data_IF_383529023829
#
_entry.id   IF_383529023829
#
_cell.length_a   1.000
_cell.length_b   1.000
_cell.length_c   1.000
_cell.angle_alpha   90.00
_cell.angle_beta   90.00
_cell.angle_gamma   90.00
#
_symmetry.space_group_name_H-M   'P 1'
#
loop_
_entity.id
_entity.type
_entity.pdbx_description
1 polymer ?
#
# COMPACT_ATOMS: atom_id res chain seq x y z
N UNK A 1 29.82 44.68 5.83
CA UNK A 1 28.69 43.79 6.31
C UNK A 1 27.99 44.34 7.65
N UNK A 2 26.82 43.78 8.23
CA UNK A 2 26.15 44.25 9.32
C UNK A 2 25.86 42.65 9.90
N UNK A 3 25.23 43.00 11.64
CA UNK A 3 24.97 41.93 12.45
C UNK A 3 23.99 42.60 13.06
N UNK A 4 23.16 41.40 13.78
CA UNK A 4 21.77 41.70 13.81
C UNK A 4 21.32 40.73 15.45
N UNK A 5 21.02 40.88 16.23
CA UNK A 5 20.65 40.29 17.38
C UNK A 5 19.22 40.50 18.15
N UNK A 6 18.37 39.65 18.41
CA UNK A 6 17.27 39.84 18.97
C UNK A 6 17.44 38.93 19.82
N UNK A 7 16.85 39.38 21.59
CA UNK A 7 17.14 38.46 22.65
C UNK A 7 15.79 38.32 23.24
N UNK A 8 14.77 37.71 23.24
CA UNK A 8 13.36 37.30 23.73
C UNK A 8 12.37 38.04 22.93
N UNK A 9 12.47 38.64 21.49
CA UNK A 9 11.63 38.92 21.05
C UNK A 9 10.50 38.27 21.28
N UNK A 10 9.39 39.15 21.45
CA UNK A 10 8.19 38.61 21.25
C UNK A 10 7.60 39.76 21.10
N UNK A 11 5.71 39.85 19.71
CA UNK A 11 5.52 40.16 19.29
C UNK A 11 3.65 39.84 18.69
N UNK A 12 3.02 40.46 18.01
CA UNK A 12 1.92 39.59 17.95
C UNK A 12 1.58 40.35 16.82
N UNK A 13 0.98 39.37 15.51
CA UNK A 13 0.36 39.69 14.55
C UNK A 13 -0.34 40.63 14.39
N UNK A 14 -0.72 41.49 12.92
CA UNK A 14 -2.06 41.84 13.61
C UNK A 14 -3.50 41.00 13.20
N UNK A 15 -2.75 39.33 13.02
CA UNK A 15 -3.96 38.12 12.88
C UNK A 15 -3.91 38.17 14.12
N UNK A 16 -3.71 38.21 15.24
CA UNK A 16 -3.51 38.13 17.09
C UNK A 16 -2.79 36.86 16.91
N UNK A 17 -1.50 36.34 16.30
CA UNK A 17 -0.60 34.99 15.94
C UNK A 17 0.49 36.11 17.51
N UNK A 18 0.40 35.22 18.55
CA UNK A 18 1.47 35.58 19.40
C UNK A 18 3.06 34.82 19.14
N UNK A 19 4.12 35.50 18.66
CA UNK A 19 5.21 35.08 18.72
C UNK A 19 5.81 34.71 20.33
N UNK A 20 6.38 33.14 20.90
CA UNK A 20 6.41 33.03 21.97
C UNK A 20 7.54 33.36 22.42
N UNK A 21 8.58 34.03 21.82
CA UNK A 21 9.48 34.69 22.53
C UNK A 21 10.68 33.57 21.17
N UNK A 22 11.72 33.95 20.91
CA UNK A 22 13.22 33.46 20.40
C UNK A 22 14.12 34.54 20.08
N UNK A 23 15.45 33.82 20.14
CA UNK A 23 16.46 34.35 20.18
C UNK A 23 16.91 34.29 17.82
N UNK A 24 17.46 35.81 17.77
CA UNK A 24 18.43 35.54 16.22
C UNK A 24 19.18 35.82 16.45
N UNK A 25 20.40 35.55 16.12
CA UNK A 25 21.37 36.12 15.45
C UNK A 25 22.15 36.00 14.29
N UNK A 26 22.54 37.49 13.55
CA UNK A 26 22.52 37.14 12.47
C UNK A 26 23.69 38.45 11.65
N UNK A 27 24.71 37.28 10.96
CA UNK A 27 26.10 38.03 10.94
C UNK A 27 26.10 38.11 9.61
N UNK A 28 26.26 38.94 8.45
CA UNK A 28 26.53 39.01 7.14
C UNK A 28 27.70 39.70 6.99
N UNK A 29 28.89 39.13 6.27
CA UNK A 29 29.71 40.39 5.85
C UNK A 29 29.79 40.29 4.14
N UNK A 30 29.58 41.21 3.32
CA UNK A 30 30.18 41.25 1.96
C UNK A 30 31.14 40.89 1.03
N UNK A 31 31.13 40.86 -0.24
CA UNK A 31 32.34 40.77 -0.85
C UNK A 31 32.92 41.91 -0.69
N UNK A 32 34.19 42.02 -0.11
CA UNK A 32 35.10 43.62 0.17
C UNK A 32 36.28 43.08 -0.21
N UNK A 33 37.28 43.40 -1.23
CA UNK A 33 38.74 43.18 -1.34
C UNK A 33 39.29 42.11 -1.73
N UNK A 34 38.38 41.20 -2.76
CA UNK A 34 38.52 39.69 -2.95
C UNK A 34 38.01 38.79 -2.12
N UNK A 35 37.24 39.53 -1.44
CA UNK A 35 36.52 37.76 0.14
C UNK A 35 35.45 37.57 -0.81
N UNK A 36 34.99 36.16 -0.68
CA UNK A 36 33.58 35.48 -1.11
C UNK A 36 32.68 36.62 0.26
N UNK A 37 31.22 36.79 -0.10
CA UNK A 37 30.10 37.04 0.74
C UNK A 37 29.90 35.88 1.77
N UNK A 38 29.97 36.42 2.55
CA UNK A 38 29.75 34.98 3.78
C UNK A 38 28.20 35.52 5.19
N UNK A 39 27.72 34.53 5.80
CA UNK A 39 26.93 34.67 6.81
C UNK A 39 26.70 33.78 7.55
N UNK A 40 26.02 33.90 8.71
CA UNK A 40 25.98 33.01 9.75
C UNK A 40 24.76 33.46 10.23
N UNK A 41 23.72 32.50 10.65
CA UNK A 41 22.24 32.95 11.57
C UNK A 41 22.34 31.44 12.11
N UNK A 42 21.93 32.10 13.79
CA UNK A 42 21.96 31.08 14.91
C UNK A 42 20.77 31.62 15.17
N UNK A 43 19.77 30.51 15.37
CA UNK A 43 18.05 30.82 16.20
C UNK A 43 17.94 29.56 16.70
N UNK A 44 16.53 30.24 17.70
CA UNK A 44 16.13 29.63 18.52
C UNK A 44 14.69 29.53 18.68
N UNK A 45 13.92 28.71 19.38
CA UNK A 45 12.53 28.77 19.41
C UNK A 45 11.65 29.62 18.40
N UNK A 46 11.54 29.43 17.38
CA UNK A 46 10.95 29.82 15.95
C UNK A 46 10.05 29.23 16.05
N UNK A 47 8.73 30.04 15.35
CA UNK A 47 7.61 29.36 14.71
C UNK A 47 7.50 29.65 13.45
N UNK A 48 7.16 28.54 12.81
CA UNK A 48 7.17 28.73 11.18
C UNK A 48 5.55 28.96 10.60
N UNK A 49 4.97 28.99 11.49
CA UNK A 49 3.43 29.42 11.29
C UNK A 49 3.54 30.96 11.58
N UNK A 50 4.41 31.52 12.30
CA UNK A 50 4.47 32.88 12.26
C UNK A 50 5.50 33.21 11.44
N UNK A 51 6.87 32.97 11.39
CA UNK A 51 7.98 33.20 10.58
C UNK A 51 6.54 33.09 8.47
N UNK A 52 6.02 32.49 8.27
CA UNK A 52 5.38 32.16 7.23
C UNK A 52 4.81 33.45 7.11
N UNK A 53 3.72 34.27 8.21
CA UNK A 53 3.38 35.53 8.00
C UNK A 53 4.06 36.65 8.09
N UNK A 54 5.13 36.73 8.06
CA UNK A 54 6.38 37.79 8.29
C UNK A 54 7.06 37.50 7.00
N UNK A 55 7.47 36.28 6.39
CA UNK A 55 8.06 36.27 5.22
C UNK A 55 7.47 36.59 3.77
N UNK A 56 5.72 36.58 4.04
CA UNK A 56 4.92 36.88 2.91
C UNK A 56 5.01 38.18 2.67
N UNK A 57 5.11 39.26 3.79
CA UNK A 57 5.10 40.75 4.02
C UNK A 57 6.62 41.51 3.54
N UNK A 58 8.35 40.38 3.61
CA UNK A 58 9.30 40.49 3.29
C UNK A 58 9.29 40.09 1.44
N UNK A 59 10.34 41.30 0.91
CA UNK A 59 11.01 41.26 -0.37
C UNK A 59 11.83 40.15 -0.95
N UNK A 60 11.17 38.91 -0.66
CA UNK A 60 12.03 37.33 -0.96
C UNK A 60 11.67 36.82 -2.20
N UNK A 61 11.10 37.87 -3.31
CA UNK A 61 10.78 37.32 -4.53
C UNK A 61 10.20 36.51 -4.42
N UNK A 62 9.31 36.07 -5.66
CA UNK A 62 8.00 35.39 -6.30
C UNK A 62 8.37 34.09 -6.21
N UNK A 63 9.35 33.31 -6.05
CA UNK A 63 9.59 31.65 -6.20
C UNK A 63 9.59 31.13 -4.71
N UNK A 64 10.12 32.24 -3.68
CA UNK A 64 10.08 32.09 -2.70
C UNK A 64 8.97 31.85 -1.66
N UNK A 65 7.87 32.96 -2.19
CA UNK A 65 6.44 33.23 -1.71
C UNK A 65 5.82 32.21 -2.37
N UNK A 66 6.04 31.24 -3.65
CA UNK A 66 5.10 31.02 -4.24
C UNK A 66 5.40 29.42 -3.19
N UNK A 67 6.80 28.85 -2.81
CA UNK A 67 6.98 28.23 -1.89
C UNK A 67 6.31 28.03 -0.46
N UNK A 68 6.61 29.04 -0.12
CA UNK A 68 5.66 29.17 1.25
C UNK A 68 4.40 29.06 1.45
N UNK A 69 3.54 29.36 0.18
CA UNK A 69 2.18 29.35 -0.06
C UNK A 69 2.09 27.69 -0.10
N UNK A 70 2.71 27.12 -0.89
CA UNK A 70 1.98 26.00 -1.56
C UNK A 70 2.52 25.08 -0.39
N UNK A 71 3.86 24.83 0.36
CA UNK A 71 4.46 23.81 1.31
C UNK A 71 3.28 24.27 3.12
N UNK A 72 3.27 25.90 3.24
CA UNK A 72 3.07 26.34 3.86
C UNK A 72 2.85 25.64 5.47
N UNK A 73 4.90 25.78 5.64
CA UNK A 73 5.67 25.03 7.19
C UNK A 73 5.00 25.63 8.30
N UNK A 74 4.30 24.87 8.63
CA UNK A 74 4.20 24.75 10.17
C UNK A 74 5.28 24.20 11.57
N UNK A 75 5.40 24.45 12.66
CA UNK A 75 5.66 23.97 13.71
C UNK A 75 6.55 24.43 14.78
N UNK A 76 7.28 23.99 15.42
CA UNK A 76 8.33 24.93 16.14
C UNK A 76 9.81 24.49 15.89
N UNK A 77 10.74 25.43 15.65
CA UNK A 77 12.08 25.02 14.90
C UNK A 77 12.64 25.06 16.77
N UNK A 78 13.29 24.57 17.44
CA UNK A 78 14.11 24.34 18.41
C UNK A 78 15.01 25.18 18.43
N UNK A 79 15.82 24.47 17.54
CA UNK A 79 17.37 25.24 16.91
C UNK A 79 17.26 25.28 15.93
N UNK A 80 18.37 26.23 15.25
CA UNK A 80 18.96 26.42 13.89
C UNK A 80 20.00 26.98 13.71
N UNK A 81 21.09 26.49 12.94
CA UNK A 81 22.58 27.21 12.86
C UNK A 81 22.50 26.71 11.35
N UNK A 82 22.69 28.50 10.44
CA UNK A 82 22.75 27.83 9.07
C UNK A 82 24.57 28.88 9.36
N UNK A 83 24.84 28.63 8.03
CA UNK A 83 26.71 29.04 7.83
C UNK A 83 26.04 29.33 6.02
N UNK A 84 26.80 30.18 5.57
CA UNK A 84 26.98 30.05 4.38
C UNK A 84 28.20 31.43 3.20
N UNK A 85 28.01 30.74 2.58
CA UNK A 85 29.40 31.32 1.26
C UNK A 85 29.09 31.74 0.16
N UNK A 86 29.21 33.07 -0.50
CA UNK A 86 28.39 33.62 -1.68
C UNK A 86 27.29 34.34 -1.36
N UNK A 87 26.52 35.31 -2.60
CA UNK A 87 25.67 36.00 -2.68
C UNK A 87 24.00 35.24 -2.28
N UNK A 88 23.02 35.91 -1.79
CA UNK A 88 21.84 34.94 -0.80
C UNK A 88 21.27 34.36 -2.27
N UNK A 89 21.09 34.60 -3.32
CA UNK A 89 20.67 34.33 -4.75
C UNK A 89 21.79 33.20 -5.35
N UNK A 90 22.56 32.95 -5.35
CA UNK A 90 23.66 32.72 -6.06
C UNK A 90 24.98 31.85 -4.43
N UNK A 91 23.56 31.20 -3.44
CA UNK A 91 24.89 30.53 -2.64
C UNK A 91 25.71 29.15 -2.87
N UNK A 92 26.91 29.48 -2.78
CA UNK A 92 28.23 28.61 -3.28
C UNK A 92 28.26 27.25 -2.36
N UNK A 93 28.32 27.91 -1.05
CA UNK A 93 28.33 26.83 0.19
C UNK A 93 27.72 27.06 0.87
N UNK A 94 26.94 26.19 1.88
CA UNK A 94 26.17 26.38 3.13
C UNK A 94 26.28 24.94 3.90
N UNK A 95 26.13 25.41 4.96
CA UNK A 95 25.93 24.13 6.23
C UNK A 95 24.80 24.40 7.25
N UNK A 96 23.64 23.49 7.26
CA UNK A 96 22.94 24.41 7.99
C UNK A 96 22.62 22.58 8.95
N UNK A 97 22.15 23.00 10.41
CA UNK A 97 21.92 22.21 10.97
C UNK A 97 20.64 22.63 12.21
N UNK A 98 19.73 21.63 12.59
CA UNK A 98 18.63 22.02 13.21
C UNK A 98 17.66 21.22 13.88
N UNK A 99 16.67 21.59 14.80
CA UNK A 99 16.15 20.38 15.65
C UNK A 99 14.54 21.30 15.28
N UNK A 100 13.86 20.21 14.79
CA UNK A 100 12.23 20.78 14.57
C UNK A 100 11.04 19.89 15.07
N UNK A 101 10.00 20.53 16.03
CA UNK A 101 9.28 19.22 16.17
C UNK A 101 7.39 20.01 16.11
N UNK A 102 6.47 19.19 16.17
CA UNK A 102 5.54 19.36 15.21
C UNK A 102 5.53 20.19 14.00
N UNK A 103 6.60 19.76 12.97
CA UNK A 103 6.92 19.84 12.12
C UNK A 103 5.23 19.60 10.70
N UNK A 104 4.99 20.24 10.43
CA UNK A 104 3.54 20.14 9.04
C UNK A 104 3.90 21.16 7.88
N UNK A 105 4.61 19.83 6.81
CA UNK A 105 4.39 20.61 5.45
C UNK A 105 3.52 19.69 4.74
N UNK A 106 2.65 21.09 4.20
CA UNK A 106 1.33 20.53 3.42
C UNK A 106 1.66 19.82 1.94
N UNK A 107 1.11 18.70 1.58
CA UNK A 107 1.14 17.89 0.40
C UNK A 107 1.08 18.69 -0.46
N UNK A 108 1.64 17.88 -2.04
CA UNK A 108 1.01 18.72 -3.05
C UNK A 108 0.59 17.87 -4.02
N UNK A 109 -0.66 17.92 -4.55
CA UNK A 109 -1.20 17.01 -6.16
C UNK A 109 -0.29 16.75 -7.46
N UNK A 110 0.03 15.74 -7.50
CA UNK A 110 0.63 15.48 -8.91
C UNK A 110 -0.44 15.92 -10.03
N UNK A 111 0.46 15.52 -11.12
CA UNK A 111 -0.19 16.10 -12.54
C UNK A 111 -1.60 15.00 -12.45
N UNK A 112 -2.60 14.89 -13.21
CA UNK A 112 -3.64 13.88 -12.87
C UNK A 112 -2.90 12.32 -13.75
N UNK A 113 -2.91 10.94 -12.57
CA UNK A 113 -2.07 10.04 -12.85
C UNK A 113 -0.79 9.86 -12.21
N UNK A 114 -0.55 11.08 -11.80
CA UNK A 114 0.73 10.63 -11.45
C UNK A 114 1.31 11.43 -9.61
N UNK A 115 2.27 10.65 -9.11
CA UNK A 115 2.16 10.90 -7.59
C UNK A 115 2.73 12.54 -7.48
N UNK A 116 2.07 12.83 -6.52
CA UNK A 116 2.46 14.12 -6.03
C UNK A 116 3.13 14.35 -4.68
N UNK A 117 3.65 15.63 -4.42
CA UNK A 117 5.04 15.74 -3.64
C UNK A 117 3.97 15.40 -2.05
N UNK A 118 4.67 14.37 -1.27
CA UNK A 118 3.88 14.32 -0.07
C UNK A 118 4.23 15.53 0.83
N UNK A 119 3.20 15.16 1.67
CA UNK A 119 3.18 16.13 3.41
C UNK A 119 2.99 15.43 4.44
N UNK A 120 3.27 15.68 5.64
CA UNK A 120 3.71 15.41 7.02
C UNK A 120 2.89 16.38 8.10
N UNK A 121 2.97 15.37 8.79
CA UNK A 121 2.01 16.58 10.38
C UNK A 121 2.69 15.81 11.25
N UNK A 122 3.03 16.21 12.40
CA UNK A 122 3.63 16.03 13.71
C UNK A 122 4.95 15.56 13.56
N UNK A 123 5.88 15.92 12.84
CA UNK A 123 7.05 15.36 12.67
C UNK A 123 7.90 16.12 13.36
N UNK A 124 8.69 15.20 14.21
CA UNK A 124 10.27 15.82 15.35
C UNK A 124 11.18 15.64 14.23
N UNK A 125 11.77 16.60 13.56
CA UNK A 125 13.08 16.17 12.49
C UNK A 125 14.44 17.06 13.71
N UNK A 126 15.33 16.32 13.31
CA UNK A 126 17.03 16.83 13.74
C UNK A 126 17.34 16.14 12.77
N UNK A 127 18.21 17.41 11.86
CA UNK A 127 18.95 17.78 10.25
C UNK A 127 20.05 18.29 10.52
N UNK A 128 20.98 17.44 9.37
CA UNK A 128 22.39 18.42 9.48
C UNK A 128 22.51 18.41 7.78
N UNK A 129 22.99 19.37 7.30
CA UNK A 129 22.71 19.19 5.49
C UNK A 129 23.83 20.77 5.23
N UNK A 130 24.56 20.08 4.23
CA UNK A 130 25.15 21.09 3.17
C UNK A 130 24.81 21.28 1.34
N UNK A 131 25.39 21.68 0.51
CA UNK A 131 25.42 21.36 -0.48
C UNK A 131 25.45 20.29 -1.67
N UNK A 132 26.24 19.60 -0.69
CA UNK A 132 26.28 18.08 -1.19
C UNK A 132 25.67 17.00 -0.54
N UNK A 133 24.99 17.19 0.45
CA UNK A 133 23.57 16.92 1.29
C UNK A 133 23.63 16.54 2.06
N UNK A 134 23.23 15.62 2.93
CA UNK A 134 22.93 15.74 4.51
C UNK A 134 22.21 14.44 5.35
N UNK A 135 22.19 14.44 6.58
CA UNK A 135 21.33 13.78 7.32
C UNK A 135 20.15 14.18 7.90
N UNK A 136 19.15 13.29 8.40
CA UNK A 136 18.22 13.72 8.90
C UNK A 136 17.41 12.45 9.75
N UNK A 137 17.01 12.53 10.84
CA UNK A 137 16.46 11.83 11.92
C UNK A 137 15.17 12.38 11.54
N UNK A 138 14.14 11.68 11.61
CA UNK A 138 12.83 11.87 11.85
C UNK A 138 11.55 10.68 12.77
N UNK A 139 11.51 11.44 13.20
CA UNK A 139 10.06 10.27 14.03
C UNK A 139 8.87 11.33 14.43
N UNK A 140 7.94 10.74 14.95
CA UNK A 140 6.37 10.78 14.76
C UNK A 140 5.85 10.02 15.31
N UNK A 141 5.17 10.86 16.90
CA UNK A 141 4.61 10.11 17.84
C UNK A 141 2.70 10.80 17.67
N UNK A 142 2.09 9.83 16.95
CA UNK A 142 0.67 10.23 16.77
C UNK A 142 0.38 11.40 15.50
N UNK A 143 0.78 11.08 14.45
CA UNK A 143 0.75 11.99 12.95
C UNK A 143 -0.11 11.32 11.71
N UNK A 144 0.53 12.27 10.83
CA UNK A 144 -0.11 11.75 9.39
C UNK A 144 0.78 12.15 8.49
N UNK A 145 1.08 10.97 8.02
CA UNK A 145 1.56 11.47 5.87
C UNK A 145 1.01 11.17 5.00
N UNK A 146 0.62 12.43 3.93
CA UNK A 146 -0.10 12.60 2.77
C UNK A 146 0.39 12.05 1.85
N UNK A 147 0.09 11.27 1.18
CA UNK A 147 0.39 10.49 -0.42
C UNK A 147 -0.22 10.95 -1.45
N UNK A 148 -0.75 12.42 -2.05
CA UNK A 148 -1.67 13.20 -2.83
C UNK A 148 -1.30 11.73 -4.47
N UNK A 149 -1.84 11.58 -5.47
CA UNK A 149 -1.84 10.88 -6.30
C UNK A 149 -1.50 9.32 -6.21
N UNK A 150 -0.99 8.66 -5.02
CA UNK A 150 -0.41 7.22 -4.63
C UNK A 150 -1.93 6.45 -3.92
N UNK A 151 -2.26 6.70 -3.32
CA UNK A 151 -3.31 6.17 -2.53
C UNK A 151 -4.48 7.00 -2.78
N UNK A 152 -6.06 6.26 -3.03
CA UNK A 152 -7.32 6.69 -2.78
C UNK A 152 -7.71 7.45 -1.72
N UNK A 153 -7.50 6.86 -0.37
CA UNK A 153 -7.51 8.10 0.93
C UNK A 153 -6.00 8.30 1.04
N UNK A 154 -5.42 9.47 0.56
CA UNK A 154 -3.76 10.52 0.70
C UNK A 154 -3.22 10.31 2.30
N UNK A 155 -4.25 10.19 3.24
CA UNK A 155 -3.77 10.90 4.45
C UNK A 155 -3.80 9.15 5.17
N UNK A 156 -2.43 8.96 5.34
CA UNK A 156 -2.32 8.34 6.22
C UNK A 156 -2.21 8.44 7.78
N UNK A 157 -2.77 7.94 8.62
CA UNK A 157 -2.77 7.97 10.08
C UNK A 157 -1.03 7.64 10.83
N UNK A 158 -0.35 8.05 11.38
CA UNK A 158 0.68 7.28 11.90
C UNK A 158 0.70 7.01 13.79
N UNK A 159 0.66 6.05 13.84
CA UNK A 159 1.13 6.13 15.37
C UNK A 159 2.37 6.42 15.96
N UNK A 160 2.92 5.80 15.55
CA UNK A 160 4.70 5.90 15.85
C UNK A 160 5.16 5.78 14.35
N UNK A 161 6.63 6.75 14.08
CA UNK A 161 7.19 6.24 12.52
C UNK A 161 8.68 6.76 13.66
N UNK A 162 9.94 5.87 13.03
CA UNK A 162 11.03 6.37 13.32
C UNK A 162 12.52 6.10 11.42
N UNK A 163 12.59 7.11 11.23
CA UNK A 163 13.28 6.89 10.14
C UNK A 163 14.84 7.91 9.95
N UNK A 164 15.69 6.90 10.11
CA UNK A 164 17.19 7.52 9.83
C UNK A 164 17.21 7.74 8.16
N UNK A 165 17.77 9.05 7.82
CA UNK A 165 17.75 9.21 6.69
C UNK A 165 19.28 10.28 6.09
N UNK A 166 19.32 9.59 4.99
CA UNK A 166 20.98 10.41 4.59
C UNK A 166 20.76 10.77 2.76
N UNK A 167 21.08 11.73 2.24
CA UNK A 167 20.81 11.97 1.14
C UNK A 167 22.14 12.82 0.48
N UNK A 168 22.41 12.75 -0.66
CA UNK A 168 23.60 13.23 -1.63
C UNK A 168 22.90 13.88 -2.64
N UNK A 169 23.54 15.05 -3.06
CA UNK A 169 23.18 15.52 -4.68
C UNK A 169 24.81 16.00 -4.99
N UNK A 170 24.45 15.71 -6.16
CA UNK A 170 25.64 15.80 -7.27
C UNK A 170 24.91 16.45 -8.32
N UNK A 171 25.65 17.48 -8.79
CA UNK A 171 24.73 18.34 -9.73
C UNK A 171 23.17 17.97 -9.51
N UNK A 172 22.29 17.35 -10.66
CA UNK A 172 20.95 17.02 -11.00
C UNK A 172 21.18 15.85 -10.13
N UNK A 173 21.56 14.74 -9.96
CA UNK A 173 21.46 13.50 -8.98
C UNK A 173 21.36 13.79 -7.90
N UNK A 174 20.00 12.84 -7.20
CA UNK A 174 20.04 13.17 -6.16
C UNK A 174 19.96 11.56 -6.02
N UNK A 175 20.58 11.16 -4.25
CA UNK A 175 20.35 9.77 -3.76
C UNK A 175 19.99 9.64 -2.35
N UNK A 176 19.14 9.37 -2.13
CA UNK A 176 18.22 9.09 -0.60
C UNK A 176 18.49 7.64 -0.20
N UNK A 177 19.05 7.48 0.89
CA UNK A 177 19.19 6.24 1.87
C UNK A 177 18.39 6.80 3.50
N UNK A 178 17.61 5.42 3.37
CA UNK A 178 16.57 5.46 4.64
C UNK A 178 17.14 3.99 5.46
N UNK A 179 18.26 4.41 6.07
CA UNK A 179 19.06 2.80 6.75
C UNK A 179 17.94 2.64 7.75
N UNK A 180 17.13 3.01 8.59
CA UNK A 180 15.98 2.36 9.29
C UNK A 180 15.20 2.50 9.31
N UNK A 181 13.56 2.33 8.95
CA UNK A 181 12.23 2.62 8.57
C UNK A 181 11.99 1.72 10.06
N UNK A 182 11.49 2.44 10.68
CA UNK A 182 10.13 1.74 12.09
C UNK A 182 9.04 2.33 11.71
N UNK A 183 7.66 1.63 11.67
CA UNK A 183 6.41 2.62 11.77
C UNK A 183 5.30 1.60 12.13
N UNK A 184 4.36 1.77 12.97
CA UNK A 184 2.58 1.82 13.27
C UNK A 184 1.63 2.06 13.17
N UNK A 185 0.74 2.08 12.67
CA UNK A 185 -0.50 2.80 12.55
C UNK A 185 -1.70 1.56 13.14
N UNK A 186 -3.09 2.18 12.84
CA UNK A 186 -4.19 0.93 13.29
C UNK A 186 -4.19 -0.39 12.46
N UNK A 187 -3.54 -0.09 11.12
CA UNK A 187 -3.50 -0.95 10.23
C UNK A 187 -2.22 -2.27 9.91
N UNK A 188 -0.98 -1.61 9.93
CA UNK A 188 -0.25 -2.43 10.43
C UNK A 188 1.30 -1.67 11.04
N UNK A 189 2.01 -2.86 11.35
CA UNK A 189 3.58 -2.56 12.26
C UNK A 189 4.51 -3.30 11.31
N UNK A 190 5.18 -2.67 10.78
CA UNK A 190 6.77 -2.76 10.50
C UNK A 190 7.99 -2.45 10.81
N UNK A 191 8.62 -2.66 9.66
CA UNK A 191 10.15 -2.01 9.46
C UNK A 191 10.62 -2.27 8.11
N UNK A 192 11.24 -1.73 7.80
CA UNK A 192 11.76 -1.44 6.49
C UNK A 192 13.61 -0.54 6.40
N UNK A 193 13.83 -0.49 5.05
CA UNK A 193 15.06 0.23 4.28
C UNK A 193 15.04 0.34 3.29
N UNK A 194 15.54 1.91 2.74
CA UNK A 194 15.02 1.85 1.35
C UNK A 194 16.62 2.85 0.66
N UNK A 195 16.64 2.57 -0.46
CA UNK A 195 17.21 3.54 -1.19
C UNK A 195 16.43 4.15 -2.52
N UNK A 196 16.78 5.01 -2.69
CA UNK A 196 16.09 5.79 -4.06
C UNK A 196 17.20 6.95 -4.73
N UNK A 197 17.33 6.52 -5.91
CA UNK A 197 18.21 8.04 -6.53
C UNK A 197 17.28 8.30 -7.94
N UNK A 198 17.64 9.38 -8.37
CA UNK A 198 17.32 10.04 -9.40
C UNK A 198 17.58 9.14 -10.62
N UNK A 199 16.63 9.04 -11.69
CA UNK A 199 17.74 8.07 -13.07
C UNK A 199 18.11 8.69 -13.80
N UNK A 200 19.69 8.07 -14.40
CA UNK A 200 20.34 8.91 -15.27
C UNK A 200 19.46 9.59 -16.77
N UNK A 201 19.44 11.02 -16.95
CA UNK A 201 18.71 10.92 -18.03
C UNK A 201 19.89 10.99 -19.21
N UNK A 202 20.92 10.52 -19.32
CA UNK A 202 21.60 10.14 -20.38
C UNK A 202 21.73 8.76 -20.57
N UNK A 203 20.85 7.48 -19.75
CA UNK A 203 20.44 6.66 -20.41
C UNK A 203 18.94 6.49 -20.75
N UNK A 204 18.29 7.31 -21.54
CA UNK A 204 17.40 7.44 -22.01
C UNK A 204 15.85 7.61 -20.66
N UNK A 205 15.79 7.87 -19.82
CA UNK A 205 15.01 7.68 -19.17
C UNK A 205 14.70 9.39 -18.27
N UNK A 206 13.00 9.34 -17.51
CA UNK A 206 13.00 10.83 -17.14
C UNK A 206 13.89 10.71 -15.43
N UNK A 207 13.78 12.00 -15.02
CA UNK A 207 14.68 11.91 -13.79
C UNK A 207 13.98 11.32 -12.70
N UNK A 208 12.66 11.37 -12.74
CA UNK A 208 11.68 10.79 -12.07
C UNK A 208 10.49 9.79 -12.73
N UNK A 209 10.04 8.78 -12.02
CA UNK A 209 9.91 8.47 -10.28
C UNK A 209 11.73 7.75 -9.80
N UNK A 210 12.37 7.29 -10.67
CA UNK A 210 13.75 7.57 -10.51
C UNK A 210 13.77 5.55 -10.13
N UNK A 211 14.92 5.31 -9.41
CA UNK A 211 15.58 4.14 -9.40
C UNK A 211 15.18 3.78 -7.82
N UNK A 212 14.46 2.70 -7.48
CA UNK A 212 14.02 2.58 -5.99
C UNK A 212 14.94 1.16 -5.51
N UNK A 213 15.31 1.07 -4.80
CA UNK A 213 15.72 -0.42 -3.55
C UNK A 213 14.87 -0.34 -2.52
N UNK A 214 14.15 -0.81 -2.62
CA UNK A 214 13.43 -1.13 -0.73
C UNK A 214 13.25 -2.49 -0.46
N UNK A 215 13.00 -2.96 0.51
CA UNK A 215 12.67 -4.32 1.24
C UNK A 215 12.55 -3.76 2.67
N UNK A 216 11.48 -4.85 3.39
CA UNK A 216 10.95 -4.77 4.57
C UNK A 216 10.21 -5.72 4.88
N UNK A 217 9.60 -5.63 6.02
CA UNK A 217 8.75 -7.12 7.08
C UNK A 217 7.59 -6.39 7.39
N UNK A 218 6.42 -6.55 7.67
CA UNK A 218 5.37 -6.58 8.02
C UNK A 218 5.14 -7.71 9.25
N UNK A 219 5.29 -7.20 10.86
CA UNK A 219 5.11 -8.25 12.08
C UNK A 219 3.70 -8.62 12.18
N UNK A 220 2.61 -7.40 11.73
CA UNK A 220 1.52 -7.64 11.60
C UNK A 220 0.58 -6.38 10.59
N UNK A 221 -0.72 -6.63 10.25
CA UNK A 221 -0.99 -6.30 9.00
C UNK A 221 -2.55 -6.75 8.75
N UNK A 222 -3.60 -5.97 8.66
CA UNK A 222 -4.85 -6.14 8.74
C UNK A 222 -4.97 -6.51 7.68
N UNK A 223 -5.61 -7.80 7.09
CA UNK A 223 -6.43 -7.92 6.06
C UNK A 223 -7.26 -7.58 4.82
N UNK A 224 -8.67 -6.58 6.58
CA UNK A 224 -9.55 -5.84 5.92
C UNK A 224 -9.21 -4.54 4.91
N UNK A 225 -7.89 -4.11 5.84
CA UNK A 225 -7.66 -2.66 5.54
C UNK A 225 -6.83 -2.54 4.49
N UNK A 226 -6.48 -3.90 3.57
CA UNK A 226 -4.99 -3.83 2.55
C UNK A 226 -6.06 -2.80 1.26
N UNK A 227 -6.99 -2.50 0.92
CA UNK A 227 -7.60 -2.61 -0.02
C UNK A 227 -7.26 -0.75 -0.58
N UNK A 228 -6.83 -0.10 1.36
CA UNK A 228 -6.76 1.19 1.04
C UNK A 228 -5.38 1.50 0.73
N UNK A 229 -4.38 0.65 1.03
CA UNK A 229 -2.95 0.29 0.34
C UNK A 229 -2.52 0.09 -0.97
N UNK A 230 -4.16 -0.17 -1.55
CA UNK A 230 -3.57 -0.21 -3.14
C UNK A 230 -3.51 1.05 -3.97
N UNK A 231 -2.25 0.92 -4.64
CA UNK A 231 -2.56 2.53 -5.83
C UNK A 231 -3.40 2.98 -6.62
N UNK A 232 -3.28 4.13 -6.69
CA UNK A 232 -4.41 4.56 -7.91
C UNK A 232 -4.40 4.29 -8.77
N UNK A 233 -3.10 3.42 -9.23
CA UNK A 233 -3.06 2.59 -10.81
C UNK A 233 -3.54 1.53 -10.79
N UNK A 234 -3.84 0.84 -9.44
CA UNK A 234 -4.85 -0.33 -9.34
C UNK A 234 -6.32 0.45 -10.03
N UNK A 235 -7.10 -0.61 -10.95
CA UNK A 235 -8.22 0.01 -10.92
C UNK A 235 -9.43 -0.38 -9.72
N UNK A 236 -10.07 1.20 -10.15
CA UNK A 236 -10.77 1.33 -8.54
C UNK A 236 -11.86 0.25 -8.45
N UNK A 237 -12.39 -0.20 -9.78
CA UNK A 237 -13.36 -1.77 -9.51
C UNK A 237 -12.81 -3.33 -8.63
N UNK A 238 -11.12 -3.05 -9.01
CA UNK A 238 -10.11 -4.08 -8.04
C UNK A 238 -9.96 -4.02 -6.84
N UNK A 239 -10.17 -2.62 -6.61
CA UNK A 239 -9.77 -1.95 -5.25
C UNK A 239 -11.15 -2.15 -4.52
N UNK A 240 -12.36 -1.65 -4.68
CA UNK A 240 -13.57 -1.93 -4.72
C UNK A 240 -14.05 -3.55 -4.31
N UNK A 241 -13.62 -4.64 -5.15
CA UNK A 241 -13.53 -5.96 -4.98
C UNK A 241 -13.17 -6.19 -3.63
N UNK A 242 -11.40 -5.99 -3.52
CA UNK A 242 -10.50 -6.10 -2.80
C UNK A 242 -11.35 -6.12 -1.31
N UNK A 243 -11.81 -4.85 -0.97
CA UNK A 243 -12.75 -3.65 0.09
C UNK A 243 -14.21 -4.95 0.62
N UNK A 244 -14.68 -5.05 -0.76
CA UNK A 244 -15.69 -6.27 -0.25
C UNK A 244 -15.77 -7.48 -0.06
N UNK A 245 -13.89 -7.98 -0.64
CA UNK A 245 -13.97 -9.75 -0.74
C UNK A 245 -13.31 -9.91 0.86
N UNK A 246 -12.11 -9.26 1.11
CA UNK A 246 -11.84 -9.69 2.64
C UNK A 246 -12.43 -8.74 3.71
N UNK A 247 -13.30 -10.25 4.06
CA UNK A 247 -14.23 -9.68 5.28
C UNK A 247 -13.23 -9.61 6.95
N UNK A 248 -12.08 -10.96 6.86
CA UNK A 248 -11.79 -10.92 8.17
C UNK A 248 -10.28 -11.49 7.29
N UNK A 249 -9.54 -11.11 8.32
CA UNK A 249 -7.58 -12.08 8.86
C UNK A 249 -6.78 -11.12 8.47
N UNK A 250 -5.47 -11.73 9.18
CA UNK A 250 -4.07 -11.29 9.10
C UNK A 250 -3.23 -11.37 8.41
N UNK A 251 -2.00 -10.84 7.91
CA UNK A 251 -0.71 -11.12 7.44
C UNK A 251 0.31 -11.08 7.68
N UNK A 252 0.63 -11.70 9.36
CA UNK A 252 1.70 -11.47 9.90
C UNK A 252 2.74 -11.81 9.48
N UNK A 253 4.23 -11.33 9.48
CA UNK A 253 5.80 -11.57 8.76
C UNK A 253 5.50 -11.33 7.73
N UNK A 254 5.10 -10.63 6.54
CA UNK A 254 4.47 -10.24 5.47
C UNK A 254 6.03 -9.89 5.49
N UNK A 255 6.44 -10.21 3.82
CA UNK A 255 7.87 -9.64 3.38
C UNK A 255 7.27 -8.86 1.86
N UNK A 256 8.18 -7.97 1.82
CA UNK A 256 7.97 -6.85 0.47
C UNK A 256 9.35 -6.62 0.08
N UNK A 257 9.62 -6.25 -1.48
CA UNK A 257 10.57 -6.07 -1.71
C UNK A 257 10.46 -5.66 -3.57
N UNK A 258 10.72 -4.13 -3.30
CA UNK A 258 10.93 -3.59 -4.88
C UNK A 258 12.32 -2.93 -5.32
N UNK A 259 12.46 -3.06 -6.23
CA UNK A 259 13.94 -3.12 -6.85
C UNK A 259 13.93 -2.73 -8.17
N UNK A 260 14.52 -1.56 -8.93
CA UNK A 260 14.19 -1.22 -10.28
C UNK A 260 13.90 -0.17 -10.41
N UNK A 261 13.74 0.72 -11.76
CA UNK A 261 12.93 1.96 -11.91
C UNK A 261 11.55 1.70 -11.88
N UNK A 262 11.35 2.98 -11.42
CA UNK A 262 9.87 3.40 -11.22
C UNK A 262 8.61 3.52 -12.24
N UNK A 263 9.41 4.00 -13.26
CA UNK A 263 9.14 3.53 -14.58
C UNK A 263 7.87 2.57 -15.45
N UNK A 264 8.63 1.62 -15.14
CA UNK A 264 8.58 0.29 -15.17
C UNK A 264 8.17 -0.84 -14.30
N UNK A 265 7.61 -0.35 -13.36
CA UNK A 265 6.69 -0.82 -11.90
C UNK A 265 5.49 -1.11 -12.49
N UNK A 266 4.89 -2.66 -12.33
CA UNK A 266 5.29 -3.86 -11.41
C UNK A 266 6.30 -4.58 -11.69
N UNK A 267 7.20 -4.22 -12.76
CA UNK A 267 7.76 -5.17 -13.92
C UNK A 267 7.57 -5.83 -14.23
N UNK A 268 6.62 -5.82 -15.41
CA UNK A 268 6.36 -7.50 -16.30
C UNK A 268 7.48 -7.86 -16.57
N UNK A 269 7.28 -9.26 -16.86
CA UNK A 269 8.21 -10.24 -17.28
C UNK A 269 9.07 -9.61 -18.78
N UNK A 270 10.57 -9.92 -18.24
CA UNK A 270 11.77 -9.53 -18.94
C UNK A 270 12.05 -8.31 -18.65
N UNK A 271 11.10 -7.51 -18.18
CA UNK A 271 11.28 -6.27 -17.59
C UNK A 271 12.44 -5.80 -16.46
N UNK A 272 13.74 -5.27 -16.46
CA UNK A 272 13.98 -4.91 -15.32
C UNK A 272 13.98 -4.39 -14.06
N UNK A 273 13.98 -5.17 -13.05
CA UNK A 273 13.40 -5.23 -11.52
C UNK A 273 12.74 -6.26 -10.72
N UNK A 274 12.91 -6.29 -9.84
CA UNK A 274 11.82 -6.92 -8.74
C UNK A 274 10.94 -6.30 -8.21
N UNK A 275 9.49 -6.96 -8.34
CA UNK A 275 8.35 -6.47 -6.85
C UNK A 275 8.02 -8.45 -6.53
N UNK A 276 8.67 -8.38 -5.43
CA UNK A 276 7.83 -8.97 -4.80
C UNK A 276 7.28 -8.87 -3.53
N UNK A 277 5.68 -9.56 -3.21
CA UNK A 277 5.45 -9.18 -1.63
C UNK A 277 5.16 -10.76 -1.25
N UNK A 278 4.84 -11.68 -0.04
CA UNK A 278 5.31 -12.78 0.36
C UNK A 278 3.97 -12.57 1.88
N UNK A 279 3.17 -12.88 1.59
CA UNK A 279 2.15 -12.63 2.70
C UNK A 279 1.76 -13.86 2.93
N UNK A 280 2.14 -14.74 4.56
CA UNK A 280 1.68 -15.63 4.79
C UNK A 280 0.12 -15.01 5.27
N UNK A 281 -0.99 -15.58 5.21
CA UNK A 281 -2.30 -14.76 5.95
C UNK A 281 -2.83 -16.51 6.59
N UNK A 282 -3.73 -15.60 7.67
CA UNK A 282 -4.36 -17.02 9.03
C UNK A 282 -5.85 -15.88 9.28
N UNK A 283 -6.36 -16.69 9.49
CA UNK A 283 -8.40 -16.17 9.86
C UNK A 283 -8.87 -15.74 9.23
N UNK A 284 -8.92 -15.94 7.47
CA UNK A 284 -9.29 -15.06 6.77
C UNK A 284 -10.69 -15.35 6.28
N UNK A 285 -11.46 -14.29 6.08
CA UNK A 285 -12.57 -14.45 5.47
C UNK A 285 -12.74 -14.13 4.56
N UNK A 286 -12.93 -14.85 3.27
CA UNK A 286 -13.08 -14.29 1.72
C UNK A 286 -14.35 -14.50 1.28
N UNK A 287 -15.17 -13.66 0.79
CA UNK A 287 -15.84 -13.65 -0.08
C UNK A 287 -15.64 -13.52 -1.35
N UNK A 288 -15.57 -14.55 -1.92
CA UNK A 288 -15.08 -14.46 -3.40
C UNK A 288 -15.63 -14.35 -4.15
N UNK A 289 -17.59 -13.54 -4.29
CA UNK A 289 -17.99 -13.07 -5.11
C UNK A 289 -18.97 -12.22 -4.65
N UNK A 290 -18.34 -10.77 -3.63
CA UNK A 290 -18.91 -10.50 -2.61
C UNK A 290 -20.19 -9.58 -3.55
N UNK A 291 -21.54 -9.18 -3.09
CA UNK A 291 -22.53 -8.40 -2.87
C UNK A 291 -22.38 -7.55 -3.93
N UNK A 292 -21.00 -6.61 -4.18
CA UNK A 292 -20.85 -5.21 -4.97
C UNK A 292 -21.24 -6.18 -6.34
N UNK A 293 -20.69 -7.06 -6.63
CA UNK A 293 -20.67 -7.75 -7.72
C UNK A 293 -21.86 -8.57 -8.50
N UNK A 294 -22.71 -8.84 -7.86
CA UNK A 294 -23.77 -9.84 -7.72
C UNK A 294 -25.15 -9.09 -7.39
N UNK A 295 -25.93 -9.61 -8.49
CA UNK A 295 -27.65 -9.36 -8.23
C UNK A 295 -27.82 -11.00 -8.08
N UNK A 296 -28.53 -11.27 -6.42
CA UNK A 296 -29.26 -12.30 -6.49
C UNK A 296 -28.67 -12.95 -5.12
N UNK A 297 -28.93 -14.30 -5.13
CA UNK A 297 -28.28 -15.30 -3.71
C UNK A 297 -27.04 -15.18 -3.29
N UNK A 298 -26.85 -15.03 -2.26
CA UNK A 298 -24.72 -14.82 -1.77
C UNK A 298 -24.64 -16.14 -1.88
N UNK A 299 -23.24 -16.20 -2.62
CA UNK A 299 -22.21 -17.22 -2.93
C UNK A 299 -21.47 -17.39 -1.30
N UNK A 300 -21.79 -18.80 -0.39
CA UNK A 300 -21.25 -19.05 0.50
C UNK A 300 -19.61 -18.57 0.81
N UNK A 301 -19.45 -17.58 1.71
CA UNK A 301 -17.91 -17.20 1.77
C UNK A 301 -17.20 -18.46 2.25
N UNK A 302 -15.53 -17.92 2.03
CA UNK A 302 -14.88 -19.01 2.75
C UNK A 302 -14.31 -17.91 3.81
N UNK A 303 -14.10 -19.51 5.15
CA UNK A 303 -13.80 -18.70 6.61
C UNK A 303 -12.44 -19.41 6.87
N UNK A 304 -12.08 -18.83 8.09
CA UNK A 304 -10.84 -19.35 8.82
C UNK A 304 -9.69 -19.97 7.76
N UNK A 305 -9.57 -19.22 6.65
CA UNK A 305 -8.83 -19.73 5.83
C UNK A 305 -7.15 -18.79 6.03
N UNK A 306 -5.62 -19.95 5.58
CA UNK A 306 -4.35 -19.75 6.10
C UNK A 306 -4.11 -20.31 4.59
N UNK A 307 -2.84 -19.54 4.46
CA UNK A 307 -2.07 -19.75 2.92
C UNK A 307 -0.93 -18.81 3.01
N UNK A 308 -0.71 -18.73 1.79
CA UNK A 308 0.48 -17.97 1.37
C UNK A 308 0.02 -17.07 0.13
N UNK A 309 0.19 -15.29 0.69
CA UNK A 309 -0.27 -14.85 -0.80
C UNK A 309 1.53 -14.23 -1.51
N UNK A 310 0.96 -14.35 -2.78
CA UNK A 310 2.34 -14.08 -3.60
C UNK A 310 2.12 -12.98 -4.52
N UNK A 311 2.53 -11.74 -4.22
CA UNK A 311 2.96 -11.27 -5.56
C UNK A 311 4.10 -10.65 -6.09
N UNK A 312 4.24 -11.38 -7.39
CA UNK A 312 5.34 -10.86 -7.95
C UNK A 312 5.37 -10.68 -9.56
N UNK A 313 6.23 -9.34 -9.57
CA UNK A 313 5.67 -8.67 -10.95
C UNK A 313 4.44 -8.26 -11.08
N UNK A 314 4.13 -8.32 -11.97
CA UNK A 314 2.26 -7.73 -12.83
C UNK A 314 1.80 -9.43 -12.27
N UNK A 315 1.89 -10.09 -11.92
CA UNK A 315 1.41 -10.89 -11.22
C UNK A 315 0.40 -11.62 -9.77
N UNK A 316 -0.03 -12.15 -9.72
CA UNK A 316 -0.56 -12.95 -8.28
C UNK A 316 -0.58 -14.38 -8.32
N UNK A 317 -0.12 -15.07 -7.15
CA UNK A 317 -0.26 -16.69 -6.68
C UNK A 317 -0.76 -16.87 -5.07
N UNK A 318 -1.92 -17.04 -5.11
CA UNK A 318 -2.24 -17.98 -3.20
C UNK A 318 -1.33 -19.62 -3.49
N UNK A 319 -1.30 -19.73 -2.64
CA UNK A 319 -0.73 -21.23 -2.53
C UNK A 319 -0.74 -21.79 -1.36
N UNK A 320 -0.95 -23.05 -1.21
CA UNK A 320 -1.87 -23.90 -0.11
C UNK A 320 -2.62 -23.46 0.56
N UNK A 321 -4.20 -23.00 0.08
CA UNK A 321 -4.96 -22.25 0.88
C UNK A 321 -5.76 -23.14 1.91
N UNK A 322 -5.88 -23.36 2.63
CA UNK A 322 -6.91 -24.41 3.64
C UNK A 322 -7.83 -23.20 4.48
N UNK A 323 -8.86 -23.97 4.44
CA UNK A 323 -10.06 -23.92 5.46
C UNK A 323 -11.11 -24.01 5.44
N UNK A 324 -12.60 -23.26 5.37
CA UNK A 324 -13.73 -23.86 5.40
C UNK A 324 -15.00 -22.93 4.63
N UNK A 325 -15.91 -23.94 4.19
CA UNK A 325 -17.23 -22.68 3.55
C UNK A 325 -18.09 -22.83 5.03
N UNK A 326 -18.64 -21.29 4.99
CA UNK A 326 -19.43 -20.43 5.80
C UNK A 326 -20.69 -20.73 5.90
N UNK A 327 -21.30 -21.19 7.33
CA UNK A 327 -22.42 -22.40 7.12
C UNK A 327 -22.45 -23.75 7.01
N UNK A 328 -21.24 -24.10 6.98
CA UNK A 328 -20.73 -25.39 6.28
C UNK A 328 -19.54 -26.19 6.87
N UNK A 329 -19.29 -26.05 8.04
CA UNK A 329 -18.11 -26.32 8.98
C UNK A 329 -17.17 -27.41 8.75
N UNK A 330 -18.11 -28.96 8.30
CA UNK A 330 -17.15 -29.96 8.14
C UNK A 330 -16.94 -30.05 6.62
N UNK A 331 -17.42 -29.28 5.83
CA UNK A 331 -16.83 -28.85 4.16
C UNK A 331 -15.19 -27.97 4.37
N UNK A 332 -14.03 -28.57 4.38
CA UNK A 332 -13.15 -28.19 4.10
C UNK A 332 -12.52 -27.91 2.83
N UNK A 333 -11.80 -26.78 2.53
CA UNK A 333 -11.56 -26.48 1.41
C UNK A 333 -10.17 -26.11 1.21
N UNK A 334 -9.32 -26.76 0.20
CA UNK A 334 -7.86 -26.95 -0.13
C UNK A 334 -7.80 -26.24 -1.56
N UNK A 335 -7.26 -24.99 -1.65
CA UNK A 335 -7.44 -24.49 -3.03
C UNK A 335 -5.60 -23.55 -3.37
N UNK A 336 -5.70 -23.46 -4.69
CA UNK A 336 -4.28 -22.36 -5.26
C UNK A 336 -4.95 -21.45 -6.13
N UNK A 337 -4.74 -20.40 -6.17
CA UNK A 337 -5.03 -19.67 -7.21
C UNK A 337 -4.05 -18.47 -7.73
N UNK A 338 -4.43 -18.19 -8.80
CA UNK A 338 -3.19 -17.63 -9.53
C UNK A 338 -3.43 -16.25 -10.81
N UNK A 339 -3.16 -15.52 -10.69
CA UNK A 339 -3.37 -14.42 -12.15
C UNK A 339 -2.17 -13.78 -12.78
N UNK A 340 -1.72 -14.35 -13.59
CA UNK A 340 -0.20 -14.71 -14.54
C UNK A 340 0.15 -13.33 -14.78
N UNK A 341 -0.73 -12.44 -15.53
CA UNK A 341 -0.53 -10.79 -15.82
C UNK A 341 -1.72 -10.38 -15.46
N UNK A 342 -1.37 -8.93 -14.58
CA UNK A 342 -2.95 -8.10 -14.00
C UNK A 342 -3.66 -7.64 -15.29
N UNK A 343 -2.55 -7.30 -16.79
CA UNK A 343 -3.32 -6.56 -17.43
C UNK A 343 -4.13 -7.24 -18.69
N UNK A 344 -3.77 -9.23 -18.50
CA UNK A 344 -4.67 -9.63 -19.51
C UNK A 344 -5.30 -10.97 -18.16
N UNK A 345 -5.79 -10.21 -16.95
CA UNK A 345 -6.35 -10.36 -15.84
C UNK A 345 -7.17 -12.19 -16.36
N UNK A 346 -6.71 -13.04 -15.71
CA UNK A 346 -7.31 -14.47 -16.29
C UNK A 346 -7.18 -15.30 -14.40
N UNK A 347 -8.30 -15.38 -14.32
CA UNK A 347 -8.10 -15.71 -12.90
C UNK A 347 -8.11 -17.27 -13.05
N UNK A 348 -6.98 -18.35 -12.18
CA UNK A 348 -6.88 -20.15 -12.50
C UNK A 348 -7.36 -19.99 -11.06
N UNK A 349 -7.86 -20.87 -10.92
CA UNK A 349 -8.09 -21.66 -9.47
C UNK A 349 -8.08 -23.02 -9.64
N UNK A 350 -7.45 -23.85 -8.72
CA UNK A 350 -7.71 -25.08 -8.12
C UNK A 350 -8.10 -25.50 -6.92
N UNK A 351 -9.25 -26.12 -6.83
CA UNK A 351 -9.59 -26.25 -5.56
C UNK A 351 -10.02 -27.74 -5.43
N UNK A 352 -10.47 -27.89 -4.25
CA UNK A 352 -10.85 -29.23 -3.68
C UNK A 352 -11.75 -28.83 -2.17
N UNK A 353 -12.69 -29.72 -2.56
CA UNK A 353 -13.61 -29.30 -0.86
C UNK A 353 -14.26 -30.81 -0.91
N UNK A 354 -13.98 -30.83 0.29
CA UNK A 354 -14.11 -32.09 0.75
C UNK A 354 -15.15 -32.30 2.35
N UNK A 355 -16.08 -33.47 2.48
CA UNK A 355 -16.97 -33.29 3.77
C UNK A 355 -18.27 -33.60 3.72
N UNK A 356 -18.92 -33.91 4.36
CA UNK A 356 -20.43 -34.68 4.27
C UNK A 356 -21.25 -34.48 2.93
N UNK A 357 -21.69 -35.08 2.42
CA UNK A 357 -22.83 -34.78 1.43
C UNK A 357 -23.98 -34.41 1.80
N UNK A 358 -24.67 -34.08 2.94
CA UNK A 358 -25.44 -33.33 3.59
C UNK A 358 -24.99 -31.79 4.13
N UNK A 359 -23.66 -31.46 3.96
CA UNK A 359 -23.12 -29.92 4.10
C UNK A 359 -23.04 -29.44 2.70
N UNK A 360 -22.40 -30.61 1.61
CA UNK A 360 -22.35 -29.93 0.50
C UNK A 360 -23.82 -29.73 -0.61
N UNK A 361 -24.75 -30.61 -0.05
CA UNK A 361 -25.91 -30.14 -0.86
C UNK A 361 -26.74 -29.37 -0.16
N UNK A 362 -26.58 -28.80 1.44
CA UNK A 362 -27.00 -27.54 1.93
C UNK A 362 -26.65 -26.64 1.30
N UNK A 363 -25.25 -26.31 0.91
CA UNK A 363 -24.16 -25.09 0.27
C UNK A 363 -24.65 -25.08 -0.84
N UNK A 364 -25.22 -26.34 -1.80
CA UNK A 364 -25.46 -26.13 -3.21
C UNK A 364 -27.17 -25.23 -3.35
N UNK A 365 -28.12 -26.24 -2.11
CA UNK A 365 -29.52 -25.35 -2.00
C UNK A 365 -29.16 -23.80 -1.25
N UNK A 366 -28.51 -23.41 -0.84
CA UNK A 366 -28.27 -22.18 -0.28
C UNK A 366 -27.78 -21.23 -1.72
N UNK A 367 -26.93 -21.52 -2.35
CA UNK A 367 -26.16 -20.62 -3.48
C UNK A 367 -27.00 -20.44 -5.02
N UNK A 368 -26.76 -19.48 -5.59
CA UNK A 368 -26.71 -19.50 -6.81
C UNK A 368 -26.71 -21.04 -7.50
N UNK A 369 -26.12 -21.71 -7.58
CA UNK A 369 -25.51 -23.10 -7.65
C UNK A 369 -26.97 -23.88 -7.92
N UNK A 370 -27.73 -24.05 -7.24
CA UNK A 370 -29.40 -24.22 -7.18
C UNK A 370 -29.71 -24.27 -8.27
N UNK A 371 -29.76 -22.52 -8.78
CA UNK A 371 -30.74 -21.85 -10.23
C UNK A 371 -29.51 -22.67 -11.54
N UNK A 372 -28.70 -22.37 -10.97
CA UNK A 372 -27.43 -23.07 -12.61
C UNK A 372 -28.05 -24.37 -12.71
N UNK A 373 -28.02 -25.49 -12.19
CA UNK A 373 -28.47 -26.81 -11.57
C UNK A 373 -30.19 -26.96 -12.05
N UNK A 374 -30.92 -25.90 -12.44
CA UNK A 374 -32.59 -25.97 -12.44
C UNK A 374 -33.36 -26.59 -11.37
N UNK A 375 -32.79 -26.70 -9.94
CA UNK A 375 -33.02 -26.84 -8.68
C UNK A 375 -33.04 -28.57 -8.92
N UNK A 376 -32.23 -29.02 -9.97
CA UNK A 376 -32.43 -30.85 -10.26
C UNK A 376 -31.51 -31.42 -9.02
N UNK A 377 -30.60 -30.72 -7.57
CA UNK A 377 -30.68 -31.21 -6.43
C UNK A 377 -31.12 -30.58 -5.49
N UNK A 378 -32.23 -30.22 -5.75
CA UNK A 378 -32.99 -29.39 -4.76
C UNK A 378 -33.52 -29.95 -3.81
N UNK A 379 -33.54 -31.04 -3.79
CA UNK A 379 -34.72 -32.52 -2.86
C UNK A 379 -33.97 -34.03 -3.09
N UNK A 380 -32.48 -33.49 -3.62
CA UNK A 380 -31.75 -34.74 -3.28
C UNK A 380 -31.34 -34.90 -2.12
N UNK A 381 -30.76 -35.87 -1.19
CA UNK A 381 -30.53 -36.82 0.01
C UNK A 381 -29.14 -36.83 -0.39
N UNK A 382 -28.06 -37.85 0.84
CA UNK A 382 -27.21 -38.45 0.37
C UNK A 382 -26.56 -38.29 2.17
N UNK A 383 -25.46 -39.24 2.21
CA UNK A 383 -24.96 -40.18 3.55
C UNK A 383 -23.65 -40.01 2.74
N UNK A 384 -22.54 -40.20 3.88
CA UNK A 384 -20.73 -40.66 3.95
C UNK A 384 -20.38 -38.88 3.25
N UNK A 385 -18.80 -39.22 3.20
CA UNK A 385 -18.16 -37.86 2.68
C UNK A 385 -18.30 -38.42 0.59
N UNK A 386 -18.10 -37.01 0.32
CA UNK A 386 -17.79 -37.11 -0.89
C UNK A 386 -16.62 -35.41 -1.08
N UNK A 387 -16.10 -36.06 -2.19
CA UNK A 387 -14.47 -35.34 -2.61
C UNK A 387 -15.19 -34.09 -4.01
N UNK A 388 -14.77 -33.23 -4.41
CA UNK A 388 -15.64 -32.23 -5.22
C UNK A 388 -13.67 -31.33 -5.21
N UNK A 389 -13.61 -32.03 -7.01
CA UNK A 389 -12.55 -30.99 -7.08
C UNK A 389 -12.86 -30.30 -8.56
N UNK A 390 -11.95 -28.74 -8.40
CA UNK A 390 -12.85 -28.12 -9.57
C UNK A 390 -11.28 -27.13 -9.72
N UNK A 391 -11.85 -26.97 -10.90
CA UNK A 391 -10.64 -26.06 -12.07
C UNK A 391 -11.86 -24.94 -12.73
N UNK A 392 -10.98 -23.59 -11.93
CA UNK A 392 -11.13 -22.53 -12.90
C UNK A 392 -10.67 -21.54 -13.69
N UNK A 393 -11.01 -21.40 -15.06
CA UNK A 393 -10.32 -20.39 -15.95
C UNK A 393 -11.24 -19.50 -16.21
N UNK A 394 -11.02 -17.79 -15.46
CA UNK A 394 -12.19 -16.90 -15.44
C UNK A 394 -11.13 -15.88 -16.21
N UNK A 395 -11.46 -15.58 -17.30
CA UNK A 395 -11.28 -14.05 -17.93
C UNK A 395 -11.81 -13.06 -17.51
N UNK A 396 -11.48 -11.89 -16.58
CA UNK A 396 -12.28 -10.94 -15.83
C UNK A 396 -12.65 -10.17 -16.88
N UNK A 397 -12.23 -9.69 -18.14
CA UNK A 397 -12.69 -9.15 -19.53
C UNK A 397 -14.17 -9.71 -19.75
N UNK A 398 -14.04 -10.94 -19.99
CA UNK A 398 -15.10 -12.11 -20.80
C UNK A 398 -15.37 -12.56 -20.02
N UNK A 399 -16.20 -13.17 -18.88
CA UNK A 399 -16.46 -13.94 -17.71
C UNK A 399 -17.50 -14.58 -18.55
N UNK A 400 -17.89 -14.39 -19.40
CA UNK A 400 -18.76 -15.40 -20.95
C UNK A 400 -18.06 -16.50 -21.18
N UNK A 401 -16.58 -16.47 -21.34
CA UNK A 401 -15.98 -16.98 -21.54
C UNK A 401 -15.29 -17.83 -20.68
N UNK A 402 -15.63 -18.47 -19.15
CA UNK A 402 -15.61 -18.63 -18.20
C UNK A 402 -15.54 -20.61 -18.41
N UNK A 403 -14.26 -20.93 -18.19
CA UNK A 403 -14.13 -22.43 -17.95
C UNK A 403 -14.26 -23.55 -17.01
N UNK A 404 -15.49 -24.42 -16.95
CA UNK A 404 -15.23 -24.83 -15.72
C UNK A 404 -14.61 -26.49 -15.95
N UNK A 405 -14.13 -26.75 -14.74
CA UNK A 405 -14.00 -28.79 -14.83
C UNK A 405 -14.40 -29.05 -13.69
N UNK A 406 -14.95 -29.50 -13.30
CA UNK A 406 -14.88 -30.38 -11.84
C UNK A 406 -15.44 -31.59 -11.90
N UNK A 407 -15.22 -32.38 -10.92
CA UNK A 407 -15.36 -33.86 -10.67
C UNK A 407 -15.79 -34.26 -8.92
N UNK A 408 -16.70 -35.13 -9.07
CA UNK A 408 -17.16 -35.56 -7.43
C UNK A 408 -17.60 -36.71 -7.34
N UNK A 409 -16.43 -37.37 -6.53
CA UNK A 409 -16.53 -38.55 -6.23
C UNK A 409 -17.05 -38.90 -5.34
N UNK A 410 -17.58 -40.15 -5.25
CA UNK A 410 -18.43 -40.89 -4.41
C UNK A 410 -17.81 -41.91 -3.55
N UNK A 411 -17.57 -42.31 -2.68
CA UNK A 411 -16.91 -43.41 -1.55
C UNK A 411 -18.07 -44.64 -0.95
N UNK A 412 -19.03 -44.84 -2.18
CA UNK A 412 -20.04 -45.83 -1.07
C UNK A 412 -20.75 -44.78 -0.61
N UNK A 413 -21.94 -43.65 -1.16
CA UNK A 413 -22.34 -42.97 -0.69
C UNK A 413 -24.02 -43.37 -0.76
N UNK A 414 -25.04 -43.38 -0.36
CA UNK A 414 -26.37 -43.77 -0.44
C UNK A 414 -26.94 -42.05 -0.89
N UNK A 415 -27.11 -42.79 -1.89
CA UNK A 415 -27.80 -41.02 -2.52
C UNK A 415 -29.18 -41.22 -3.30
N UNK A 416 -30.11 -40.01 -2.91
CA UNK A 416 -31.39 -40.03 -3.50
C UNK A 416 -31.90 -38.56 -4.14
N UNK A 417 -32.03 -38.84 -5.43
CA UNK A 417 -31.67 -37.14 -6.00
C UNK A 417 -33.29 -36.98 -5.92
N UNK A 418 -34.41 -37.56 -5.93
CA UNK A 418 -35.87 -36.97 -5.51
C UNK A 418 -36.71 -38.09 -4.46
N UNK A 419 -37.43 -37.17 -3.90
CA UNK A 419 -38.50 -38.50 -3.33
C UNK A 419 -38.96 -39.41 -4.01
N UNK A 420 -38.90 -39.59 -5.37
CA UNK A 420 -39.96 -40.46 -6.28
C UNK A 420 -38.90 -41.39 -6.96
N UNK A 421 -37.29 -40.66 -6.61
CA UNK A 421 -36.37 -41.35 -7.80
C UNK A 421 -35.64 -42.99 -6.58
N UNK A 422 -35.49 -43.80 -6.97
CA UNK A 422 -35.18 -44.97 -6.00
C UNK A 422 -33.86 -44.81 -5.43
N UNK A 423 -33.10 -45.16 -4.47
CA UNK A 423 -32.54 -44.69 -3.64
C UNK A 423 -31.61 -46.04 -4.19
N UNK A 424 -30.04 -45.11 -4.45
CA UNK A 424 -28.88 -45.87 -4.73
C UNK A 424 -27.98 -46.04 -3.40
N UNK A 425 -28.09 -47.04 -3.39
CA UNK A 425 -26.89 -47.43 -1.95
C UNK A 425 -25.73 -47.74 -1.80
N UNK A 426 -24.79 -47.45 -1.64
CA UNK A 426 -23.59 -47.93 -1.88
C UNK A 426 -22.93 -47.51 -3.07
N UNK A 427 -23.45 -46.18 -3.39
CA UNK A 427 -22.89 -45.25 -4.67
C UNK A 427 -21.67 -45.41 -4.71
N UNK A 428 -20.87 -45.93 -6.14
CA UNK A 428 -19.14 -45.56 -6.30
C UNK A 428 -18.74 -44.85 -7.58
N UNK A 429 -18.62 -44.17 -7.85
CA UNK A 429 -18.19 -43.69 -9.14
C UNK A 429 -17.33 -42.19 -8.84
N UNK A 430 -17.02 -41.46 -10.10
CA UNK A 430 -16.64 -40.00 -10.21
C UNK A 430 -17.77 -39.44 -11.20
N UNK A 431 -18.34 -38.21 -10.95
CA UNK A 431 -19.13 -37.68 -11.82
C UNK A 431 -18.09 -36.40 -12.31
N UNK A 432 -18.09 -36.55 -13.56
CA UNK A 432 -17.31 -35.20 -14.19
C UNK A 432 -18.45 -33.91 -14.43
N UNK A 433 -17.94 -32.67 -14.64
CA UNK A 433 -18.67 -31.75 -14.74
C UNK A 433 -18.03 -30.66 -15.28
N UNK A 434 -18.40 -30.03 -16.22
CA UNK A 434 -17.91 -28.85 -17.07
C UNK A 434 -19.10 -27.97 -17.23
N UNK A 435 -18.59 -26.65 -17.68
CA UNK A 435 -19.28 -25.36 -18.26
C UNK A 435 -21.04 -26.17 -19.24
N UNK A 436 -20.43 -27.44 -19.88
CA UNK A 436 -20.91 -27.64 -21.52
C UNK A 436 -22.23 -29.03 -20.48
N UNK A 437 -22.21 -29.19 -19.13
CA UNK A 437 -22.85 -30.65 -18.86
C UNK A 437 -22.33 -31.56 -17.72
N UNK A 438 -22.47 -32.96 -17.61
CA UNK A 438 -21.91 -33.85 -16.95
C UNK A 438 -21.66 -35.45 -17.20
N UNK A 439 -20.94 -36.01 -17.38
CA UNK A 439 -20.91 -37.43 -17.48
C UNK A 439 -20.52 -38.00 -16.39
N UNK A 440 -20.86 -39.44 -16.89
CA UNK A 440 -20.51 -40.19 -15.61
C UNK A 440 -19.53 -40.99 -16.10
N UNK A 441 -17.79 -41.65 -14.92
CA UNK A 441 -17.41 -42.18 -15.32
C UNK A 441 -17.09 -43.48 -14.64
N UNK A 442 -17.10 -44.25 -15.10
CA UNK A 442 -16.63 -45.80 -14.01
C UNK A 442 -18.23 -46.20 -13.47
N UNK A 443 -19.44 -45.78 -13.89
CA UNK A 443 -20.83 -45.94 -13.35
C UNK A 443 -21.45 -47.49 -14.01
#
# INVERSE_FOLDING_TARGET
GFSFRTQDLQFVTEEGQHWPGGNVALSWTGAEGGGTAQGELQADRLDLGALGQVASRLPLGAAAHAALAAHAPRGFVETLYARWQGPLDAVQKYEVRGRARGLEVASRPGAEGHAGVPGVRGAAVEFDFTQAGGRAKVSIQQGELDFPGVFEEPVLPVDSLQADMHWQVDGEALALNVGSLKFSNADARGEAQASWRTADPKAGGARFPGVLDLQGTLTEADGTRVWRYLPTGVPKQARDYVRSSVLAGTAPGTKFRVRGDLHHFPFRAGAPGEFLVQAPVRDVTFAYVPRSVQDGPAWPALTGLAGQLVFRGAGMEVQGVQGKVLGAARLQVAADARIADFHDSVVEVQGRIQGPVSESLGVVNTSPVKRMLNDALARATGTGNAEVGLRLSLPLAHLDRSQVQGSVTLAGNDVQISPDSPLLTRARGAVQFSEKGFQLAGV
#
